data_IF_905741088407
#
_entry.id   IF_905741088407
#
_cell.length_a   1.000
_cell.length_b   1.000
_cell.length_c   1.000
_cell.angle_alpha   90.00
_cell.angle_beta   90.00
_cell.angle_gamma   90.00
#
_symmetry.space_group_name_H-M   'P 1'
#
loop_
_entity.id
_entity.type
_entity.pdbx_description
1 polymer ?
#
# COMPACT_ATOMS: atom_id res chain seq x y z
N UNK A 1 42.16 -7.59 14.68
CA UNK A 1 40.86 -7.12 14.03
C UNK A 1 40.31 -6.20 14.72
N UNK A 2 40.43 -5.60 16.52
CA UNK A 2 39.84 -4.73 16.54
C UNK A 2 39.66 -3.24 15.83
N UNK A 3 41.09 -2.50 16.19
CA UNK A 3 40.91 -1.33 15.44
C UNK A 3 40.15 -1.26 14.17
N UNK A 4 40.63 -2.35 13.06
CA UNK A 4 39.78 -2.07 11.78
C UNK A 4 37.75 -2.16 12.43
N UNK A 5 37.74 -2.94 12.77
CA UNK A 5 36.35 -2.74 12.81
C UNK A 5 35.80 -1.63 13.38
N UNK A 6 36.57 -1.44 15.10
CA UNK A 6 36.12 0.13 14.85
C UNK A 6 36.05 1.14 14.02
N UNK A 7 37.08 1.70 12.84
CA UNK A 7 37.08 2.33 11.64
C UNK A 7 35.91 2.28 10.96
N UNK A 8 35.79 0.45 10.56
CA UNK A 8 34.28 0.58 9.62
C UNK A 8 33.10 0.84 10.22
N UNK A 9 32.79 0.99 11.88
CA UNK A 9 31.79 1.44 12.37
C UNK A 9 32.09 2.76 12.59
N UNK A 10 32.95 3.94 12.57
CA UNK A 10 33.37 5.43 12.44
C UNK A 10 32.78 5.70 11.25
N UNK A 11 33.31 4.81 10.17
CA UNK A 11 33.05 5.20 8.48
C UNK A 11 31.60 4.93 8.11
N UNK A 12 31.19 3.77 8.92
CA UNK A 12 29.18 3.78 8.75
C UNK A 12 28.34 4.69 9.99
N UNK A 13 28.86 4.89 10.57
CA UNK A 13 27.95 6.23 11.17
C UNK A 13 28.39 7.29 10.35
N UNK A 14 29.45 7.94 10.06
CA UNK A 14 29.21 8.74 8.77
C UNK A 14 28.95 9.22 8.19
N UNK A 15 28.96 7.70 7.58
CA UNK A 15 27.90 7.67 6.49
C UNK A 15 26.51 7.80 6.93
N UNK A 16 25.83 7.52 7.96
CA UNK A 16 24.47 7.79 8.48
C UNK A 16 24.30 8.95 8.29
N UNK A 17 25.31 9.82 8.94
CA UNK A 17 25.33 10.95 9.47
C UNK A 17 24.92 12.18 8.05
N UNK A 18 26.04 12.02 7.07
CA UNK A 18 26.58 12.31 5.94
C UNK A 18 24.64 12.50 4.89
N UNK A 19 24.37 11.01 4.88
CA UNK A 19 23.10 10.62 4.40
C UNK A 19 22.45 12.01 5.25
N UNK A 20 22.17 11.59 6.09
CA UNK A 20 20.72 13.01 7.12
C UNK A 20 20.86 14.12 6.77
N UNK A 21 22.03 14.45 6.59
CA UNK A 21 22.46 16.23 6.42
C UNK A 21 22.15 16.45 4.95
N UNK A 22 22.86 15.35 4.00
CA UNK A 22 22.76 15.81 2.33
C UNK A 22 21.37 15.39 2.57
N UNK A 23 20.37 14.97 2.55
CA UNK A 23 19.46 14.51 1.94
C UNK A 23 18.14 15.33 3.07
N UNK A 24 18.54 16.36 3.92
CA UNK A 24 17.44 16.86 4.44
C UNK A 24 17.22 18.23 3.52
N UNK A 25 17.73 18.52 2.84
CA UNK A 25 17.02 19.91 1.86
C UNK A 25 16.62 18.76 0.69
N UNK A 26 16.56 17.92 -0.05
CA UNK A 26 16.39 17.33 -0.85
C UNK A 26 14.93 16.10 -0.49
N UNK A 27 14.55 15.76 1.00
CA UNK A 27 13.38 15.55 1.46
C UNK A 27 12.20 16.53 1.42
N UNK A 28 12.44 17.64 1.42
CA UNK A 28 11.70 18.73 1.29
C UNK A 28 11.16 18.87 -0.59
N UNK A 29 12.79 19.25 -1.10
CA UNK A 29 12.43 19.05 -2.73
C UNK A 29 11.88 17.64 -3.78
N UNK A 30 12.53 16.63 -2.80
CA UNK A 30 12.23 15.08 -3.32
C UNK A 30 10.67 15.18 -3.36
N UNK A 31 10.10 15.55 -2.20
CA UNK A 31 8.34 15.34 -1.91
C UNK A 31 7.62 16.56 -2.94
N UNK A 32 8.23 17.49 -2.93
CA UNK A 32 7.69 18.73 -3.93
C UNK A 32 7.66 18.03 -5.20
N UNK A 33 8.74 17.61 -5.84
CA UNK A 33 9.32 16.88 -7.10
C UNK A 33 8.37 15.40 -7.58
N UNK A 34 8.36 14.91 -6.36
CA UNK A 34 7.41 13.35 -6.68
C UNK A 34 5.84 13.96 -6.30
N UNK A 35 5.63 15.42 -5.88
CA UNK A 35 3.97 15.32 -5.46
C UNK A 35 3.72 16.36 -6.65
N UNK A 36 4.31 16.52 -7.85
CA UNK A 36 3.77 17.07 -8.91
C UNK A 36 2.42 16.30 -9.32
N UNK A 37 1.26 17.34 -9.09
CA UNK A 37 0.19 16.19 -9.78
C UNK A 37 0.10 16.06 -10.99
N UNK A 38 1.06 16.38 -11.83
CA UNK A 38 0.31 15.43 -13.26
C UNK A 38 1.58 14.18 -13.91
N UNK A 39 2.61 13.87 -12.42
CA UNK A 39 3.22 12.49 -12.50
C UNK A 39 2.55 11.59 -11.32
N UNK A 40 2.89 10.43 -12.08
CA UNK A 40 2.40 9.09 -10.89
C UNK A 40 3.18 9.20 -9.65
N UNK A 41 2.54 9.38 -8.71
CA UNK A 41 2.90 9.15 -7.11
C UNK A 41 3.26 7.70 -6.97
N UNK A 42 4.40 7.58 -8.02
CA UNK A 42 5.02 6.14 -7.22
C UNK A 42 5.86 6.26 -6.21
N UNK A 43 5.96 4.71 -5.58
CA UNK A 43 6.01 4.56 -4.58
C UNK A 43 7.77 3.42 -4.97
N UNK A 44 8.72 3.15 -4.28
CA UNK A 44 9.59 2.37 -4.49
C UNK A 44 9.25 0.94 -4.17
N UNK A 45 8.57 1.09 -3.21
CA UNK A 45 7.39 -0.31 -2.49
C UNK A 45 6.57 -0.69 -3.79
N UNK A 46 6.16 0.21 -4.61
CA UNK A 46 5.09 -0.52 -5.89
C UNK A 46 5.79 -1.91 -6.69
N UNK A 47 7.42 -1.31 -6.63
CA UNK A 47 7.91 -1.95 -7.72
C UNK A 47 7.52 -3.83 -7.26
N UNK A 48 7.54 -4.03 -6.34
CA UNK A 48 7.05 -5.17 -5.89
C UNK A 48 5.86 -5.86 -6.21
N UNK A 49 4.65 -5.26 -6.58
CA UNK A 49 3.60 -5.36 -6.84
C UNK A 49 3.69 -5.11 -8.77
N UNK A 50 4.31 -4.20 -8.97
CA UNK A 50 4.75 -4.33 -10.42
C UNK A 50 5.05 -5.27 -10.83
N UNK A 51 6.32 -5.98 -10.54
CA UNK A 51 7.01 -7.44 -10.86
C UNK A 51 6.24 -8.39 -10.65
N UNK A 52 5.74 -8.22 -9.53
CA UNK A 52 4.82 -9.84 -8.75
C UNK A 52 3.23 -9.58 -10.40
N UNK A 53 2.82 -8.41 -10.60
CA UNK A 53 1.54 -8.51 -11.60
C UNK A 53 1.82 -8.77 -12.90
N UNK A 54 3.36 -8.76 -13.51
CA UNK A 54 4.05 -9.51 -14.66
C UNK A 54 3.91 -10.48 -14.41
N UNK A 55 3.88 -11.37 -13.73
CA UNK A 55 3.79 -12.69 -13.45
C UNK A 55 2.89 -13.57 -14.40
N UNK A 56 2.57 -14.93 -14.93
CA UNK A 56 1.95 -14.83 -16.25
C UNK A 56 1.01 -15.55 -15.77
N UNK A 57 0.41 -16.40 -14.67
CA UNK A 57 -0.57 -17.21 -13.96
C UNK A 57 -0.93 -16.38 -12.52
N UNK A 58 -2.05 -15.90 -12.77
CA UNK A 58 -2.87 -15.42 -11.42
C UNK A 58 -3.91 -16.47 -10.87
N UNK A 59 -3.62 -16.71 -9.76
CA UNK A 59 -4.92 -17.72 -9.18
C UNK A 59 -6.01 -16.54 -9.26
N UNK A 60 -7.20 -17.26 -9.94
CA UNK A 60 -8.57 -16.50 -10.07
C UNK A 60 -9.02 -16.75 -8.33
N UNK A 61 -9.80 -16.11 -7.94
CA UNK A 61 -9.81 -15.46 -6.68
C UNK A 61 -11.48 -16.54 -6.56
N UNK A 62 -11.28 -17.33 -6.05
CA UNK A 62 -12.78 -18.64 -5.68
C UNK A 62 -14.31 -17.79 -4.65
N UNK A 63 -13.78 -17.07 -3.98
CA UNK A 63 -14.75 -16.16 -3.42
C UNK A 63 -14.89 -15.25 -3.65
N UNK A 64 -14.82 -13.92 -4.64
CA UNK A 64 -15.23 -13.21 -4.76
C UNK A 64 -15.68 -13.06 -6.48
N UNK A 65 -16.86 -12.21 -6.81
CA UNK A 65 -17.46 -12.46 -7.70
C UNK A 65 -17.94 -11.09 -8.02
N UNK A 66 -17.34 -10.35 -9.10
CA UNK A 66 -17.83 -9.02 -9.54
C UNK A 66 -18.85 -9.22 -10.14
N UNK A 67 -20.05 -8.17 -10.87
CA UNK A 67 -21.18 -8.09 -11.62
C UNK A 67 -20.91 -6.87 -11.91
N UNK A 68 -20.78 -6.30 -13.12
CA UNK A 68 -20.61 -5.24 -13.93
C UNK A 68 -22.09 -4.69 -13.95
N UNK A 69 -22.33 -2.85 -13.49
CA UNK A 69 -23.87 -2.78 -13.52
C UNK A 69 -22.99 -1.38 -14.30
N UNK A 70 -22.54 -1.47 -15.86
CA UNK A 70 -22.00 -0.04 -16.25
C UNK A 70 -23.52 -0.39 -17.36
N UNK A 71 -23.95 1.08 -17.45
CA UNK A 71 -24.97 1.26 -18.41
C UNK A 71 -26.36 1.03 -17.96
N UNK A 72 -26.47 0.10 -16.40
CA UNK A 72 -27.82 -0.05 -15.76
C UNK A 72 -28.46 1.29 -15.58
N UNK A 73 -29.63 1.60 -15.70
CA UNK A 73 -30.35 2.57 -14.46
C UNK A 73 -30.85 1.59 -13.27
N UNK A 74 -31.52 2.30 -13.19
CA UNK A 74 -32.25 1.95 -11.16
C UNK A 74 -33.05 0.65 -11.59
N UNK A 75 -34.38 0.39 -12.72
CA UNK A 75 -34.96 -0.36 -13.20
C UNK A 75 -34.06 -1.87 -13.42
N UNK A 76 -32.98 -1.87 -13.96
CA UNK A 76 -31.57 -2.56 -14.60
C UNK A 76 -31.43 -3.06 -13.25
N UNK A 77 -30.36 -2.35 -12.06
CA UNK A 77 -30.16 -2.53 -10.77
C UNK A 77 -31.21 -3.35 -9.88
N UNK A 78 -32.26 -3.18 -10.07
CA UNK A 78 -33.57 -3.87 -9.29
C UNK A 78 -33.33 -5.13 -9.76
N UNK A 79 -33.43 -5.42 -11.24
CA UNK A 79 -33.71 -6.91 -11.33
C UNK A 79 -32.30 -7.61 -11.53
N UNK A 80 -31.31 -7.05 -11.40
CA UNK A 80 -30.31 -7.49 -11.25
C UNK A 80 -30.18 -8.07 -9.14
N UNK A 81 -30.73 -7.46 -8.37
CA UNK A 81 -31.17 -7.19 -7.06
C UNK A 81 -31.39 -8.60 -6.66
N UNK A 82 -32.90 -8.91 -7.33
CA UNK A 82 -34.38 -9.82 -7.69
C UNK A 82 -33.56 -10.87 -7.82
N UNK A 83 -32.46 -11.26 -8.63
CA UNK A 83 -31.99 -12.37 -8.45
C UNK A 83 -30.69 -12.47 -7.60
N UNK A 84 -30.74 -12.30 -6.83
CA UNK A 84 -29.70 -12.09 -5.14
C UNK A 84 -30.47 -13.66 -4.43
N UNK A 85 -31.14 -13.32 -4.24
CA UNK A 85 -32.13 -14.46 -3.52
C UNK A 85 -31.94 -16.03 -4.10
N UNK A 86 -31.94 -15.95 -5.31
CA UNK A 86 -31.58 -17.62 -5.97
C UNK A 86 -30.28 -17.88 -6.09
N UNK A 87 -29.51 -17.07 -5.92
CA UNK A 87 -28.02 -17.77 -5.52
C UNK A 87 -27.41 -17.27 -4.18
N UNK A 88 -28.01 -17.05 -3.68
CA UNK A 88 -28.05 -17.10 -2.25
C UNK A 88 -26.65 -16.62 -1.71
N UNK A 89 -26.11 -15.14 -2.09
CA UNK A 89 -24.75 -15.38 -1.60
C UNK A 89 -24.40 -15.53 0.08
N UNK A 90 -22.91 -15.35 -0.43
CA UNK A 90 -22.55 -15.17 1.51
C UNK A 90 -22.45 -13.65 2.10
N UNK A 91 -22.45 -12.40 0.65
CA UNK A 91 -22.57 -11.74 1.03
C UNK A 91 -22.69 -10.97 -0.43
N UNK A 92 -23.34 -9.38 -0.65
CA UNK A 92 -23.57 -9.07 -1.62
C UNK A 92 -23.42 -7.34 -1.24
N UNK A 93 -22.29 -6.80 -1.59
CA UNK A 93 -21.72 -5.76 -1.78
C UNK A 93 -22.19 -4.94 -3.13
N UNK A 94 -23.02 -3.47 -2.95
CA UNK A 94 -23.33 -2.74 -3.66
C UNK A 94 -23.06 -1.48 -3.87
N UNK A 95 -21.99 -1.03 -4.55
CA UNK A 95 -21.16 -0.10 -4.87
C UNK A 95 -21.88 1.19 -5.78
N UNK A 96 -23.29 1.49 -5.45
CA UNK A 96 -24.05 2.66 -5.82
C UNK A 96 -24.43 3.21 -4.90
N UNK A 97 -24.31 4.51 -4.72
CA UNK A 97 -24.97 5.69 -3.93
C UNK A 97 -26.23 5.89 -4.87
N UNK A 98 -27.80 5.67 -4.48
CA UNK A 98 -28.62 6.55 -4.90
C UNK A 98 -29.23 8.10 -4.03
N UNK A 99 -28.40 8.97 -4.23
CA UNK A 99 -28.45 10.23 -3.93
C UNK A 99 -29.77 10.82 -3.60
N UNK A 100 -30.50 11.02 -4.36
CA UNK A 100 -31.93 11.85 -4.77
C UNK A 100 -32.70 10.41 -5.15
N UNK A 101 -34.31 11.10 -5.07
CA UNK A 101 -35.29 10.10 -5.11
C UNK A 101 -35.90 10.12 -5.94
N UNK A 102 -36.46 9.36 -7.38
CA UNK A 102 -37.16 9.10 -8.48
C UNK A 102 -38.34 8.66 -8.67
N UNK A 103 -39.31 8.77 -9.49
CA UNK A 103 -40.42 8.29 -9.31
C UNK A 103 -41.01 6.56 -9.21
N UNK A 104 -39.71 6.18 -9.63
CA UNK A 104 -40.08 4.54 -9.97
C UNK A 104 -38.98 3.95 -8.84
N UNK A 105 -38.75 4.74 -8.11
CA UNK A 105 -37.94 3.72 -7.10
C UNK A 105 -38.58 2.22 -6.25
N UNK A 106 -39.90 2.51 -6.26
CA UNK A 106 -40.67 1.27 -5.44
C UNK A 106 -39.63 0.13 -5.57
N UNK A 107 -39.38 -0.30 -6.90
CA UNK A 107 -38.75 -1.36 -7.14
C UNK A 107 -37.82 -2.03 -6.56
N UNK A 108 -36.98 -0.82 -6.92
CA UNK A 108 -35.69 -0.93 -6.51
C UNK A 108 -35.81 -0.90 -5.00
N UNK A 109 -36.36 -0.25 -4.25
CA UNK A 109 -36.42 -0.43 -2.58
C UNK A 109 -36.89 -1.74 -2.37
N UNK A 110 -38.23 -2.33 -2.78
CA UNK A 110 -38.26 -3.89 -2.94
C UNK A 110 -37.39 -4.65 -2.82
N UNK A 111 -36.06 -4.77 -3.79
CA UNK A 111 -35.35 -4.99 -4.28
C UNK A 111 -34.15 -5.33 -3.37
N UNK A 112 -33.43 -3.99 -2.75
CA UNK A 112 -32.97 -3.89 -1.51
C UNK A 112 -33.49 -4.47 -0.32
N UNK A 113 -34.52 -4.51 -0.46
CA UNK A 113 -35.27 -4.84 0.56
C UNK A 113 -35.51 -6.41 1.03
N UNK A 114 -35.58 -6.80 -0.24
CA UNK A 114 -35.74 -8.66 -0.20
C UNK A 114 -34.07 -9.52 -0.69
N UNK A 115 -33.22 -8.37 -1.07
CA UNK A 115 -31.26 -8.87 -0.90
C UNK A 115 -31.13 -9.31 0.14
N UNK A 116 -30.47 -10.47 0.09
CA UNK A 116 -29.92 -11.17 1.47
C UNK A 116 -28.54 -10.67 1.25
N UNK A 117 -28.28 -10.06 2.62
CA UNK A 117 -26.77 -10.43 2.96
C UNK A 117 -25.75 -8.73 2.51
N UNK A 118 -26.76 -7.81 1.79
CA UNK A 118 -26.74 -6.61 1.26
C UNK A 118 -26.16 -5.63 2.10
N UNK A 119 -24.70 -5.56 1.34
CA UNK A 119 -24.33 -3.92 2.33
C UNK A 119 -24.52 -2.70 1.33
N UNK A 120 -24.57 -1.82 2.11
CA UNK A 120 -24.61 -0.59 0.93
C UNK A 120 -23.50 0.60 1.19
N UNK A 121 -23.19 1.25 -0.10
CA UNK A 121 -22.23 2.15 0.10
C UNK A 121 -22.80 3.70 0.98
N UNK A 122 -21.74 4.52 1.67
CA UNK A 122 -21.66 5.60 2.55
C UNK A 122 -20.21 6.27 2.06
N UNK A 123 -21.00 7.67 1.41
CA UNK A 123 -19.26 8.08 1.59
C UNK A 123 -19.45 9.43 2.30
N UNK A 124 -18.09 9.37 2.68
CA UNK A 124 -17.74 10.06 4.48
C UNK A 124 -17.07 11.84 3.28
N UNK A 125 -17.23 12.44 4.47
CA UNK A 125 -16.65 13.90 4.17
C UNK A 125 -15.41 14.26 5.00
N UNK A 126 -14.41 14.18 5.01
CA UNK A 126 -13.17 14.28 5.59
C UNK A 126 -13.10 16.05 6.43
N UNK A 127 -13.39 16.15 7.98
CA UNK A 127 -13.06 17.16 8.60
C UNK A 127 -11.78 17.74 8.45
N UNK A 128 -11.90 18.99 8.18
CA UNK A 128 -10.24 19.49 8.27
C UNK A 128 -9.01 19.65 9.56
N UNK A 129 -10.18 19.36 10.73
CA UNK A 129 -9.79 19.68 12.24
C UNK A 129 -9.25 18.48 13.01
N UNK A 130 -9.45 17.34 13.09
CA UNK A 130 -9.87 16.59 14.03
C UNK A 130 -9.38 15.33 13.50
N UNK A 131 -9.12 14.71 12.19
CA UNK A 131 -9.33 13.87 11.48
C UNK A 131 -10.68 12.83 11.80
N UNK A 132 -11.99 13.03 12.17
CA UNK A 132 -12.21 12.54 11.81
C UNK A 132 -13.16 13.15 10.50
N UNK A 133 -14.47 11.90 10.31
CA UNK A 133 -15.32 12.27 9.02
C UNK A 133 -16.93 12.33 9.48
N UNK A 134 -17.61 13.20 8.54
CA UNK A 134 -18.88 13.24 8.57
C UNK A 134 -19.69 12.88 7.62
N UNK A 135 -21.05 12.44 7.44
CA UNK A 135 -21.75 12.17 6.33
C UNK A 135 -21.70 12.64 5.53
N UNK A 136 -21.37 12.52 3.93
CA UNK A 136 -21.21 12.85 2.88
C UNK A 136 -22.20 12.51 1.66
N UNK A 137 -21.95 11.45 1.09
CA UNK A 137 -23.35 11.07 0.51
C UNK A 137 -23.75 9.99 0.66
N UNK A 138 -24.83 9.42 0.98
CA UNK A 138 -25.52 8.15 1.46
C UNK A 138 -26.97 8.24 0.65
N UNK A 139 -26.96 6.82 0.48
CA UNK A 139 -28.69 6.33 -0.70
C UNK A 139 -29.72 6.79 0.01
N UNK A 140 -30.60 7.76 -0.22
CA UNK A 140 -31.41 7.96 0.29
C UNK A 140 -32.75 6.94 0.96
N UNK A 141 -32.44 5.67 0.32
CA UNK A 141 -33.30 4.83 1.31
C UNK A 141 -32.63 4.33 2.83
N UNK A 142 -31.60 4.97 2.78
CA UNK A 142 -30.54 4.65 4.13
C UNK A 142 -31.38 4.38 5.02
N UNK A 143 -32.89 5.54 5.59
CA UNK A 143 -33.29 5.77 6.74
C UNK A 143 -34.42 4.48 7.00
N UNK A 144 -35.28 4.05 5.88
CA UNK A 144 -36.28 3.37 6.04
C UNK A 144 -35.62 1.51 5.56
N UNK A 145 -34.40 1.58 5.00
CA UNK A 145 -33.59 0.23 4.64
C UNK A 145 -32.26 0.02 5.57
N UNK A 146 -31.64 1.10 6.30
CA UNK A 146 -31.05 1.21 6.33
C UNK A 146 -30.42 0.06 8.07
N UNK A 147 -32.03 0.37 9.12
CA UNK A 147 -32.29 -0.45 10.08
C UNK A 147 -31.41 -1.66 10.22
N UNK A 148 -32.00 -2.66 8.78
CA UNK A 148 -31.52 -3.76 8.53
C UNK A 148 -30.67 -4.30 7.66
N UNK A 149 -30.23 -3.27 6.72
CA UNK A 149 -29.14 -3.16 5.31
C UNK A 149 -27.83 -2.57 6.34
N UNK A 150 -26.54 -3.43 6.68
CA UNK A 150 -25.28 -2.66 6.81
C UNK A 150 -24.65 -1.61 5.69
N UNK A 151 -24.08 -0.74 6.37
CA UNK A 151 -23.58 0.41 5.70
C UNK A 151 -21.83 -0.03 5.61
N UNK A 152 -21.26 0.35 4.62
CA UNK A 152 -20.16 0.87 4.61
C UNK A 152 -19.29 1.93 3.81
N UNK A 153 -17.82 2.70 3.91
CA UNK A 153 -17.83 3.83 3.73
C UNK A 153 -17.04 3.87 2.44
N UNK A 154 -17.10 3.72 1.02
CA UNK A 154 -16.03 3.24 0.17
C UNK A 154 -15.24 4.63 -0.04
N UNK A 155 -14.99 5.55 0.45
CA UNK A 155 -13.99 6.01 0.49
C UNK A 155 -12.64 5.44 0.24
N UNK A 156 -11.91 5.87 -0.88
CA UNK A 156 -10.76 5.19 -0.55
C UNK A 156 -9.38 5.99 -0.53
N UNK A 157 -8.65 5.75 0.34
CA UNK A 157 -7.14 6.72 0.89
C UNK A 157 -6.65 6.91 -0.06
N UNK A 158 -7.14 8.47 -0.82
CA UNK A 158 -6.28 9.02 -1.72
C UNK A 158 -5.86 10.63 -0.88
N UNK A 159 -4.72 10.86 -1.00
CA UNK A 159 -3.52 12.01 -0.75
C UNK A 159 -3.79 13.37 -1.59
N UNK A 160 -4.39 13.13 -2.78
CA UNK A 160 -4.47 13.77 -4.11
C UNK A 160 -5.40 13.41 -4.91
N UNK A 161 -6.38 13.98 -5.50
CA UNK A 161 -7.30 13.26 -6.71
C UNK A 161 -6.56 12.64 -7.79
N UNK A 162 -5.32 12.51 -8.01
CA UNK A 162 -4.35 11.59 -8.72
C UNK A 162 -3.56 10.65 -8.19
N UNK A 163 -3.27 10.62 -6.81
CA UNK A 163 -2.50 9.35 -6.05
C UNK A 163 -2.91 7.92 -6.24
N UNK A 164 -1.99 7.02 -6.48
CA UNK A 164 -1.61 5.85 -6.52
C UNK A 164 -2.69 5.43 -5.17
N UNK A 165 -3.80 4.35 -5.41
CA UNK A 165 -4.53 3.73 -4.24
C UNK A 165 -3.76 2.79 -3.84
N UNK A 166 -3.14 2.49 -2.47
CA UNK A 166 -1.98 1.38 -2.44
C UNK A 166 -2.59 0.82 -0.70
N UNK A 167 -3.23 1.19 -0.21
CA UNK A 167 -3.98 0.87 1.03
C UNK A 167 -5.67 1.41 1.24
N UNK A 168 -6.41 0.64 2.21
CA UNK A 168 -7.43 0.29 2.71
C UNK A 168 -8.09 1.08 4.07
N UNK A 169 -8.54 2.15 4.13
CA UNK A 169 -8.96 2.03 5.60
C UNK A 169 -9.96 1.09 6.14
N UNK A 170 -9.54 0.57 7.38
CA UNK A 170 -10.67 -0.63 7.99
C UNK A 170 -11.89 0.34 8.96
N UNK A 171 -11.73 1.32 9.48
CA UNK A 171 -12.92 2.47 10.18
C UNK A 171 -12.20 3.33 10.31
N UNK A 172 -13.70 4.24 9.94
CA UNK A 172 -14.04 5.36 9.56
C UNK A 172 -14.29 6.66 10.91
N UNK A 173 -13.42 6.86 11.85
CA UNK A 173 -14.27 7.70 12.98
C UNK A 173 -14.61 8.78 12.56
N UNK A 174 -15.93 9.10 12.97
CA UNK A 174 -17.16 9.86 12.60
C UNK A 174 -18.00 10.63 14.29
N UNK A 175 -17.66 11.91 13.60
CA UNK A 175 -18.20 13.34 14.10
C UNK A 175 -19.69 13.17 15.05
N UNK A 176 -20.60 12.54 14.43
CA UNK A 176 -21.83 12.41 14.32
C UNK A 176 -22.69 11.14 14.13
N UNK A 177 -23.29 10.40 14.94
CA UNK A 177 -24.17 9.71 14.44
C UNK A 177 -24.82 9.06 13.47
N UNK A 178 -24.00 8.10 12.39
CA UNK A 178 -24.70 7.65 10.74
C UNK A 178 -25.85 6.66 11.42
N UNK A 179 -26.70 6.85 11.35
CA UNK A 179 -27.64 5.72 11.41
C UNK A 179 -27.39 4.65 12.20
N UNK A 180 -26.81 3.39 12.09
CA UNK A 180 -26.85 2.25 13.62
C UNK A 180 -25.30 2.65 14.53
N UNK A 181 -24.44 3.53 13.54
CA UNK A 181 -22.97 3.66 13.97
C UNK A 181 -22.78 5.24 14.79
N UNK A 182 -22.16 4.89 15.62
CA UNK A 182 -22.01 6.26 16.80
C UNK A 182 -20.77 6.63 16.74
N UNK A 183 -19.70 5.68 17.11
CA UNK A 183 -18.38 6.25 16.88
C UNK A 183 -17.20 6.22 15.64
N UNK A 184 -17.82 5.17 15.23
CA UNK A 184 -17.08 4.29 13.73
C UNK A 184 -18.10 3.94 12.78
N UNK A 185 -17.96 3.97 11.27
CA UNK A 185 -18.55 3.29 10.45
C UNK A 185 -17.06 2.40 9.81
N UNK A 186 -17.95 0.88 9.40
CA UNK A 186 -16.33 0.48 8.89
C UNK A 186 -16.13 0.80 6.90
N UNK A 187 -15.18 0.80 6.90
CA UNK A 187 -15.22 1.01 5.03
C UNK A 187 -16.42 -0.43 4.83
N UNK A 188 -16.60 -0.22 3.01
CA UNK A 188 -17.33 -1.07 2.44
C UNK A 188 -16.79 -2.51 2.66
N UNK A 189 -15.75 -2.36 2.12
CA UNK A 189 -14.78 -4.02 2.15
C UNK A 189 -15.09 -4.80 3.33
N UNK A 190 -14.66 -4.11 4.85
CA UNK A 190 -14.89 -4.84 5.98
C UNK A 190 -16.31 -4.72 6.10
N UNK A 191 -17.07 -4.07 5.94
CA UNK A 191 -18.72 -4.27 6.48
C UNK A 191 -19.18 -5.53 5.35
N UNK A 192 -18.91 -5.58 4.39
CA UNK A 192 -18.81 -6.97 2.87
C UNK A 192 -18.37 -8.17 3.93
N UNK A 193 -16.94 -8.01 3.92
CA UNK A 193 -16.16 -8.80 4.67
C UNK A 193 -17.13 -9.90 5.94
N UNK A 194 -17.42 -8.75 6.87
CA UNK A 194 -18.30 -8.67 8.25
C UNK A 194 -19.52 -9.44 7.94
N UNK A 195 -20.05 -9.14 6.98
CA UNK A 195 -20.95 -9.84 6.76
C UNK A 195 -20.86 -11.49 5.90
N UNK A 196 -20.45 -11.15 5.37
CA UNK A 196 -19.75 -13.14 4.61
C UNK A 196 -19.25 -13.36 5.90
N UNK A 197 -18.14 -13.82 6.46
CA UNK A 197 -18.01 -14.19 7.61
C UNK A 197 -17.52 -13.13 8.71
N UNK A 198 -18.68 -13.36 9.77
CA UNK A 198 -18.37 -12.21 10.76
C UNK A 198 -16.76 -12.66 12.05
N UNK A 199 -16.42 -14.14 12.30
CA UNK A 199 -15.49 -13.89 12.63
C UNK A 199 -13.82 -13.09 12.07
N UNK A 200 -13.81 -12.67 10.95
CA UNK A 200 -13.07 -11.43 10.22
C UNK A 200 -13.34 -10.19 11.31
N UNK A 201 -14.07 -9.86 12.08
CA UNK A 201 -14.20 -9.01 12.68
C UNK A 201 -13.25 -9.13 13.78
N UNK A 202 -13.09 -10.28 14.21
CA UNK A 202 -11.49 -10.15 15.68
C UNK A 202 -10.31 -10.25 14.66
N UNK A 203 -10.11 -10.69 13.80
CA UNK A 203 -8.92 -10.82 12.82
C UNK A 203 -8.56 -9.48 12.70
N UNK A 204 -9.33 -8.58 12.14
CA UNK A 204 -9.30 -6.62 11.82
C UNK A 204 -8.76 -6.54 13.66
N UNK A 205 -9.62 -6.45 14.42
CA UNK A 205 -9.82 -6.12 15.74
C UNK A 205 -8.11 -5.97 16.35
N UNK A 206 -8.13 -7.36 16.19
CA UNK A 206 -6.33 -8.03 16.61
C UNK A 206 -5.14 -7.14 15.73
N UNK A 207 -5.51 -6.80 14.91
CA UNK A 207 -4.38 -6.38 13.74
C UNK A 207 -4.30 -4.98 14.10
N UNK A 208 -5.31 -4.34 14.22
CA UNK A 208 -5.68 -2.86 15.18
C UNK A 208 -4.82 -1.16 14.05
N UNK A 209 -5.06 -1.68 13.21
CA UNK A 209 -4.35 -0.83 11.65
C UNK A 209 -5.61 -0.15 11.23
N UNK A 210 -5.04 1.42 11.44
CA UNK A 210 -6.40 1.93 10.63
C UNK A 210 -6.14 2.03 9.18
N UNK A 211 -5.00 1.66 8.89
CA UNK A 211 -4.30 1.50 6.98
C UNK A 211 -3.90 0.08 6.88
N UNK A 212 -4.69 -0.27 5.84
CA UNK A 212 -3.96 -1.78 5.51
C UNK A 212 -3.96 -1.83 4.03
N UNK A 213 -2.61 -2.55 3.84
CA UNK A 213 -2.07 -2.16 2.22
C UNK A 213 -2.83 -3.45 1.63
N UNK A 214 -3.24 -2.84 0.25
CA UNK A 214 -4.13 -3.78 -0.37
C UNK A 214 -3.08 -4.72 -1.55
N UNK A 215 -3.13 -6.38 -1.51
CA UNK A 215 -2.72 -6.96 -1.90
C UNK A 215 -2.63 -7.30 -4.07
N UNK A 216 -2.54 -6.38 -4.47
CA UNK A 216 -3.31 -6.22 -5.76
C UNK A 216 -2.47 -7.55 -6.53
N UNK A 217 -1.50 -8.14 -6.66
CA UNK A 217 -1.20 -8.85 -7.27
C UNK A 217 -1.16 -10.22 -7.01
N UNK A 218 -2.33 -10.64 -5.75
CA UNK A 218 -2.03 -12.05 -5.26
C UNK A 218 -3.61 -12.63 -6.38
N UNK A 219 -4.46 -11.99 -6.74
CA UNK A 219 -5.69 -12.85 -7.99
C UNK A 219 -6.02 -11.94 -8.70
N UNK A 220 -6.75 -12.33 -9.20
CA UNK A 220 -7.91 -11.79 -10.22
C UNK A 220 -9.22 -12.35 -10.05
N UNK A 221 -10.08 -11.51 -10.57
CA UNK A 221 -11.64 -12.06 -10.29
C UNK A 221 -12.60 -12.37 -11.68
N UNK A 222 -13.60 -12.93 -11.50
CA UNK A 222 -14.75 -13.49 -12.72
C UNK A 222 -15.41 -12.12 -12.42
N UNK A 223 -15.66 -11.52 -13.53
CA UNK A 223 -16.43 -10.07 -13.71
C UNK A 223 -17.48 -11.14 -14.77
N UNK A 224 -18.96 -10.54 -14.57
CA UNK A 224 -20.45 -10.85 -15.22
C UNK A 224 -21.00 -9.75 -15.23
N UNK A 225 -21.20 -9.59 -16.40
CA UNK A 225 -22.33 -8.87 -17.12
C UNK A 225 -24.24 -9.19 -16.28
N UNK A 226 -25.03 -8.35 -16.77
CA UNK A 226 -26.10 -9.17 -15.85
C UNK A 226 -26.98 -9.73 -16.42
N UNK A 227 -27.19 -9.96 -18.38
CA UNK A 227 -27.23 -11.30 -18.77
C UNK A 227 -26.60 -12.37 -18.74
N UNK A 228 -25.49 -12.66 -18.14
CA UNK A 228 -24.67 -13.99 -18.08
C UNK A 228 -25.33 -13.99 -16.64
N UNK A 229 -25.28 -13.66 -15.30
CA UNK A 229 -25.76 -13.78 -14.23
C UNK A 229 -26.84 -15.76 -13.83
N UNK A 230 -27.23 -15.21 -14.84
CA UNK A 230 -28.50 -17.16 -14.92
C UNK A 230 -27.55 -18.17 -15.40
N UNK A 231 -26.91 -17.79 -16.58
CA UNK A 231 -26.43 -19.14 -16.91
C UNK A 231 -24.99 -19.30 -16.00
N UNK A 232 -24.61 -18.38 -15.50
CA UNK A 232 -23.34 -19.09 -14.40
C UNK A 232 -23.58 -18.84 -12.90
N UNK A 233 -24.49 -19.24 -12.80
CA UNK A 233 -25.70 -19.00 -11.33
C UNK A 233 -24.92 -20.01 -10.33
N UNK A 234 -23.93 -20.80 -11.14
CA UNK A 234 -23.71 -21.63 -10.22
C UNK A 234 -21.70 -21.28 -9.70
N UNK A 235 -21.24 -20.75 -10.35
CA UNK A 235 -20.28 -19.43 -10.39
C UNK A 235 -20.03 -18.74 -8.85
N UNK A 236 -21.80 -18.21 -8.68
CA UNK A 236 -21.84 -17.08 -7.84
C UNK A 236 -22.27 -17.71 -6.73
N UNK A 237 -23.14 -18.79 -6.22
CA UNK A 237 -23.58 -19.14 -4.92
C UNK A 237 -22.88 -19.65 -4.25
N UNK A 238 -23.31 -18.91 -2.78
CA UNK A 238 -22.49 -18.99 -1.87
C UNK A 238 -21.68 -17.83 -1.87
N UNK A 239 -21.08 -17.36 -2.73
CA UNK A 239 -19.63 -16.61 -3.20
C UNK A 239 -20.17 -15.14 -2.86
N UNK A 240 -19.68 -14.36 -2.53
CA UNK A 240 -19.26 -12.69 -2.27
C UNK A 240 -19.53 -11.94 -3.53
N UNK A 241 -20.58 -11.26 -3.52
CA UNK A 241 -21.09 -10.54 -4.67
C UNK A 241 -20.44 -8.85 -4.76
N UNK A 242 -19.93 -8.65 -5.63
CA UNK A 242 -19.36 -7.39 -5.89
C UNK A 242 -20.23 -6.43 -7.29
N UNK A 243 -21.39 -5.86 -6.90
CA UNK A 243 -22.08 -5.01 -7.73
C UNK A 243 -21.41 -3.61 -7.78
N UNK A 244 -21.03 -3.23 -9.15
CA UNK A 244 -20.35 -1.58 -9.26
C UNK A 244 -20.39 -1.48 -10.63
N UNK A 245 -20.13 -0.31 -11.22
CA UNK A 245 -19.61 -0.02 -12.51
C UNK A 245 -17.91 -0.10 -12.66
N UNK A 246 -17.94 -1.12 -13.67
CA UNK A 246 -16.14 -1.61 -13.70
C UNK A 246 -15.51 -0.65 -14.73
N UNK A 247 -16.61 0.27 -15.57
CA UNK A 247 -15.89 1.01 -17.16
C UNK A 247 -16.18 2.81 -16.54
N UNK A 248 -16.88 2.88 -15.73
CA UNK A 248 -16.91 4.67 -14.96
C UNK A 248 -15.80 5.06 -15.40
N UNK A 249 -15.61 6.14 -15.93
CA UNK A 249 -14.38 6.85 -16.19
C UNK A 249 -14.09 7.64 -15.03
N UNK A 250 -15.39 8.41 -14.37
CA UNK A 250 -15.33 9.23 -13.23
C UNK A 250 -15.22 8.42 -11.89
N UNK A 251 -14.57 7.24 -12.04
CA UNK A 251 -14.33 5.99 -10.55
C UNK A 251 -13.54 5.62 -11.36
N UNK A 252 -12.47 6.49 -12.16
CA UNK A 252 -10.68 5.32 -12.20
C UNK A 252 -9.98 5.88 -11.34
N UNK A 253 -8.90 5.22 -10.79
CA UNK A 253 -7.83 5.34 -10.17
C UNK A 253 -6.60 4.62 -10.72
N UNK A 254 -5.65 5.63 -10.48
CA UNK A 254 -4.26 4.87 -10.49
C UNK A 254 -3.83 4.01 -9.06
N UNK A 255 -3.47 2.65 -9.56
CA UNK A 255 -2.85 1.84 -8.18
C UNK A 255 -1.47 1.08 -8.46
N UNK A 256 -1.06 0.33 -7.68
CA UNK A 256 0.56 -0.08 -7.97
C UNK A 256 0.90 -1.14 -9.23
N UNK A 257 -0.48 -1.51 -9.46
CA UNK A 257 -0.17 -2.68 -10.82
C UNK A 257 -0.76 -1.65 -12.28
N UNK A 258 -1.54 -0.86 -12.66
CA UNK A 258 -2.28 -0.46 -13.23
C UNK A 258 -2.81 1.28 -13.12
N UNK A 259 -2.43 2.20 -14.25
CA UNK A 259 -3.16 3.56 -14.16
C UNK A 259 -4.51 3.95 -14.05
N UNK A 260 -5.37 2.85 -14.50
CA UNK A 260 -6.80 2.94 -14.40
C UNK A 260 -7.17 1.72 -14.05
N UNK A 261 -7.85 1.49 -12.63
CA UNK A 261 -8.70 0.42 -11.96
C UNK A 261 -9.86 1.37 -11.60
N UNK A 262 -11.40 0.54 -11.99
CA UNK A 262 -12.24 1.36 -11.20
C UNK A 262 -12.54 0.99 -9.72
N UNK A 263 -13.28 1.64 -9.26
CA UNK A 263 -13.24 2.14 -7.48
C UNK A 263 -13.63 0.54 -7.06
N UNK A 264 -14.82 -0.37 -7.66
CA UNK A 264 -15.35 -1.46 -7.03
C UNK A 264 -14.44 -2.82 -7.72
N UNK A 265 -13.31 -2.37 -8.06
CA UNK A 265 -12.59 -3.60 -8.51
C UNK A 265 -11.18 -3.14 -7.44
N UNK A 266 -10.67 -1.94 -7.30
CA UNK A 266 -10.00 -2.03 -5.73
C UNK A 266 -10.46 -2.18 -4.92
N UNK A 267 -12.19 -2.41 -4.48
CA UNK A 267 -13.10 -2.75 -3.58
C UNK A 267 -12.68 -4.18 -3.58
N UNK A 268 -12.69 -5.13 -5.07
CA UNK A 268 -12.56 -6.40 -4.82
C UNK A 268 -10.83 -6.94 -4.77
N UNK A 269 -10.17 -6.16 -4.66
CA UNK A 269 -8.54 -6.23 -4.14
C UNK A 269 -8.80 -6.71 -2.78
N UNK A 270 -9.27 -5.29 -2.51
CA UNK A 270 -9.03 -5.12 -0.48
C UNK A 270 -9.94 -5.84 0.15
N UNK A 271 -11.06 -6.45 -0.43
CA UNK A 271 -11.84 -7.35 -0.18
C UNK A 271 -11.09 -8.80 -0.16
N UNK A 272 -10.73 -9.20 -1.16
CA UNK A 272 -9.79 -10.15 -1.35
C UNK A 272 -8.71 -10.25 -0.55
N UNK A 273 -7.62 -9.17 -0.09
CA UNK A 273 -6.80 -8.98 0.98
C UNK A 273 -6.96 -9.91 2.33
N UNK A 274 -8.59 -9.19 3.02
CA UNK A 274 -8.83 -9.38 3.83
C UNK A 274 -9.61 -10.75 4.40
N UNK A 275 -10.37 -11.66 3.03
CA UNK A 275 -11.01 -12.75 3.09
C UNK A 275 -10.00 -13.85 3.12
N UNK A 276 -8.54 -13.81 1.98
CA UNK A 276 -7.95 -14.43 2.35
C UNK A 276 -6.18 -14.28 3.49
N UNK A 277 -6.69 -13.41 4.35
CA UNK A 277 -5.61 -13.13 4.84
C UNK A 277 -4.06 -12.76 4.14
N UNK A 278 -4.45 -12.01 2.95
CA UNK A 278 -3.36 -11.99 2.41
C UNK A 278 -2.61 -10.31 2.70
N UNK A 279 -2.69 -9.82 4.57
CA UNK A 279 -2.69 -9.16 4.33
C UNK A 279 -0.85 -8.67 4.22
N UNK A 280 -0.71 -7.47 3.61
CA UNK A 280 0.78 -6.94 3.42
C UNK A 280 1.40 -6.42 4.65
N UNK A 281 2.28 -7.05 5.09
CA UNK A 281 3.40 -6.12 6.48
C UNK A 281 4.39 -5.36 6.12
N UNK A 282 4.33 -4.16 6.17
CA UNK A 282 5.33 -3.42 6.26
C UNK A 282 6.84 -3.39 7.25
N UNK A 283 7.75 -3.65 6.92
CA UNK A 283 9.49 -3.46 7.79
C UNK A 283 8.91 -2.18 8.51
N UNK A 284 9.07 -1.80 9.86
CA UNK A 284 9.30 -0.62 10.70
C UNK A 284 10.26 -0.07 10.17
N UNK A 285 10.47 1.23 10.50
CA UNK A 285 11.31 2.31 10.51
C UNK A 285 13.08 1.79 10.89
N UNK A 286 12.81 1.23 11.94
CA UNK A 286 13.52 0.81 12.56
C UNK A 286 14.44 -0.58 11.98
N UNK A 287 13.51 -1.12 11.41
CA UNK A 287 14.20 -2.60 10.86
C UNK A 287 14.57 -2.09 9.50
N UNK A 288 14.28 -1.11 8.80
CA UNK A 288 15.14 -0.86 7.16
C UNK A 288 15.98 -0.13 7.58
N UNK A 289 15.99 0.65 8.41
CA UNK A 289 17.31 1.55 9.01
C UNK A 289 18.27 0.48 9.36
N UNK A 290 18.26 -0.70 10.13
CA UNK A 290 19.09 -1.80 11.04
C UNK A 290 19.43 -2.81 9.49
N UNK A 291 18.88 -2.81 8.76
CA UNK A 291 19.27 -3.39 7.54
C UNK A 291 20.31 -2.80 6.54
N UNK A 292 19.57 -1.47 6.56
CA UNK A 292 20.38 -0.61 5.70
C UNK A 292 21.67 -0.21 6.46
N UNK A 293 21.94 -0.54 7.82
CA UNK A 293 23.70 -0.01 8.50
C UNK A 293 23.82 -1.41 8.56
N UNK A 294 23.50 -2.23 8.88
CA UNK A 294 24.28 -3.77 8.07
C UNK A 294 25.02 -4.09 6.97
N UNK A 295 23.90 -3.38 5.94
CA UNK A 295 24.67 -3.53 4.50
C UNK A 295 25.79 -2.35 4.28
N UNK A 296 25.62 -1.27 4.90
CA UNK A 296 26.39 -0.48 4.58
C UNK A 296 27.97 -0.82 5.83
N UNK A 297 27.61 -1.37 6.98
CA UNK A 297 28.81 -1.65 7.36
C UNK A 297 29.45 -3.28 6.37
N UNK A 298 28.52 -3.79 6.16
CA UNK A 298 29.40 -5.03 5.29
C UNK A 298 30.55 -4.14 4.53
N UNK A 299 30.14 -3.03 3.30
CA UNK A 299 30.78 -2.36 2.00
C UNK A 299 32.02 -1.93 3.12
N UNK A 300 31.63 -1.00 3.58
CA UNK A 300 32.46 -0.41 4.65
C UNK A 300 33.85 -1.39 5.37
N UNK A 301 33.68 -2.47 5.70
CA UNK A 301 34.51 -3.37 5.80
C UNK A 301 35.13 -3.94 5.00
N UNK A 302 34.85 -4.15 4.26
CA UNK A 302 35.01 -4.94 2.22
C UNK A 302 36.29 -3.85 2.60
N UNK A 303 36.04 -2.50 2.32
CA UNK A 303 36.65 -1.06 1.97
C UNK A 303 37.96 -1.08 2.64
N UNK A 304 38.01 -1.49 4.51
CA UNK A 304 39.05 -1.19 5.21
C UNK A 304 40.16 -2.48 5.51
N UNK A 305 39.17 -3.51 4.97
CA UNK A 305 40.29 -4.95 5.43
C UNK A 305 41.00 -4.85 3.43
N UNK A 306 40.50 -4.71 2.19
CA UNK A 306 41.22 -5.17 0.92
C UNK A 306 42.42 -4.00 0.85
N UNK A 307 43.50 -4.35 0.38
CA UNK A 307 44.53 -3.48 0.11
C UNK A 307 44.57 -2.70 -1.52
N UNK A 308 45.19 -1.67 -1.37
CA UNK A 308 44.83 -0.57 -1.92
C UNK A 308 44.40 -1.12 -3.93
N UNK A 309 45.83 -1.72 -4.14
CA UNK A 309 45.38 -2.13 -5.42
C UNK A 309 44.29 -2.70 -6.53
N UNK A 310 43.71 -3.36 -5.02
CA UNK A 310 42.26 -3.90 -6.05
C UNK A 310 41.04 -4.03 -5.13
N UNK A 311 41.15 -2.93 -4.34
CA UNK A 311 40.13 -2.30 -3.75
C UNK A 311 38.77 -1.75 -4.42
N UNK A 312 39.17 -1.01 -5.36
CA UNK A 312 38.41 -0.36 -5.89
C UNK A 312 37.03 -1.24 -6.59
N UNK A 313 37.87 -2.23 -7.63
CA UNK A 313 36.93 -3.22 -8.29
C UNK A 313 36.05 -4.00 -6.89
N UNK A 314 36.63 -4.63 -5.86
CA UNK A 314 35.70 -5.58 -5.35
C UNK A 314 35.21 -4.66 -4.29
N UNK A 315 35.36 -3.42 -4.12
CA UNK A 315 34.25 -3.09 -3.42
C UNK A 315 32.56 -2.34 -4.43
N UNK A 316 33.00 -2.46 -6.11
CA UNK A 316 31.48 -1.98 -6.78
C UNK A 316 30.98 -3.53 -7.19
N UNK A 317 32.04 -4.81 -6.97
CA UNK A 317 30.83 -5.66 -7.35
C UNK A 317 30.55 -6.38 -6.13
N UNK A 318 31.09 -5.82 -4.78
CA UNK A 318 30.41 -6.08 -3.46
C UNK A 318 28.78 -5.20 -3.37
N UNK A 319 29.14 -3.89 -3.94
CA UNK A 319 28.04 -3.11 -3.90
C UNK A 319 26.96 -3.97 -5.31
N UNK A 320 27.19 -3.93 -5.83
CA UNK A 320 26.32 -4.32 -7.37
C UNK A 320 25.64 -5.80 -6.39
N UNK A 321 26.03 -6.47 -5.89
CA UNK A 321 26.27 -7.93 -5.41
C UNK A 321 25.30 -7.70 -3.68
N UNK A 322 25.65 -6.63 -2.98
CA UNK A 322 24.35 -6.15 -2.28
C UNK A 322 23.24 -5.53 -2.54
N UNK A 323 23.13 -4.96 -3.78
CA UNK A 323 21.88 -4.23 -4.14
C UNK A 323 21.11 -5.73 -5.24
N UNK A 324 22.02 -6.42 -5.67
CA UNK A 324 21.10 -7.54 -5.83
C UNK A 324 20.40 -8.53 -4.92
N UNK A 325 21.07 -8.94 -3.41
CA UNK A 325 20.57 -9.36 -2.86
C UNK A 325 19.80 -8.49 -2.23
N UNK A 326 19.47 -7.40 -1.96
CA UNK A 326 18.39 -6.76 -0.93
C UNK A 326 17.25 -6.79 -2.03
N UNK A 327 17.39 -6.29 -3.50
CA UNK A 327 16.21 -6.70 -4.32
C UNK A 327 15.75 -8.25 -4.57
N UNK A 328 16.55 -9.00 -4.82
CA UNK A 328 16.15 -10.28 -3.90
C UNK A 328 15.56 -10.87 -2.95
N UNK A 329 16.03 -10.36 -1.88
CA UNK A 329 15.41 -10.54 0.01
C UNK A 329 13.96 -10.25 -0.22
N UNK A 330 13.96 -8.38 -1.14
CA UNK A 330 12.94 -8.06 -0.83
C UNK A 330 11.59 -8.85 -1.95
N UNK A 331 11.86 -9.08 -2.70
CA UNK A 331 11.03 -9.91 -3.66
C UNK A 331 10.54 -11.10 -3.07
N UNK A 332 11.46 -12.01 -2.62
CA UNK A 332 10.88 -13.21 -2.01
C UNK A 332 10.02 -13.08 -0.76
N UNK A 333 10.64 -12.22 0.39
CA UNK A 333 9.60 -11.58 1.21
C UNK A 333 8.38 -11.04 0.80
N UNK A 334 8.20 -10.44 -0.08
CA UNK A 334 6.93 -9.96 -0.68
C UNK A 334 6.04 -11.10 -1.08
N UNK A 335 6.74 -12.05 -1.79
CA UNK A 335 5.77 -13.14 -2.25
C UNK A 335 5.43 -14.22 -1.41
N UNK A 336 6.51 -14.70 -0.31
CA UNK A 336 6.67 -16.19 0.14
C UNK A 336 5.75 -15.26 1.43
N UNK A 337 6.45 -14.54 1.91
CA UNK A 337 5.84 -14.05 3.39
C UNK A 337 4.76 -12.75 3.48
N UNK A 338 4.45 -12.18 2.61
CA UNK A 338 3.59 -10.84 2.41
C UNK A 338 4.25 -9.97 3.29
N UNK A 339 5.74 -9.45 2.85
CA UNK A 339 6.17 -8.70 3.71
C UNK A 339 6.88 -7.45 3.11
N UNK A 340 6.72 -6.35 3.10
CA UNK A 340 6.84 -5.35 2.04
C UNK A 340 8.48 -4.55 2.94
N UNK A 341 9.67 -4.56 2.04
CA UNK A 341 10.80 -3.43 2.89
C UNK A 341 10.90 -2.55 2.25
N UNK A 342 11.39 -1.42 2.21
CA UNK A 342 11.65 0.18 2.16
C UNK A 342 13.14 -0.33 1.11
N UNK A 343 13.25 -0.58 0.03
CA UNK A 343 15.06 -0.82 0.12
C UNK A 343 15.34 0.44 -0.51
N UNK A 344 14.67 1.79 -0.44
CA UNK A 344 15.34 3.25 -0.13
C UNK A 344 16.52 3.31 0.75
N UNK A 345 16.28 2.99 2.03
CA UNK A 345 17.22 3.37 2.74
C UNK A 345 18.38 2.24 2.57
N UNK A 346 18.48 1.33 2.07
CA UNK A 346 19.34 0.12 1.72
C UNK A 346 20.43 0.91 0.72
N UNK A 347 19.32 1.11 -0.32
CA UNK A 347 20.17 1.94 -1.69
C UNK A 347 21.31 3.13 -1.27
N UNK A 348 20.38 3.80 -0.61
CA UNK A 348 21.24 5.60 0.10
C UNK A 348 22.51 5.16 0.68
N UNK A 349 22.53 3.85 1.98
CA UNK A 349 23.44 3.74 2.60
C UNK A 349 24.56 3.28 1.75
N UNK A 350 24.23 2.33 0.85
CA UNK A 350 25.23 1.23 -0.25
C UNK A 350 25.94 2.91 -1.03
N UNK A 351 25.16 3.83 -1.17
CA UNK A 351 26.10 4.78 -2.05
C UNK A 351 26.78 5.32 -0.71
N UNK A 352 25.63 5.97 0.11
CA UNK A 352 26.56 6.70 1.29
C UNK A 352 27.92 6.08 2.26
N UNK A 353 27.79 5.18 1.86
CA UNK A 353 28.63 3.88 2.68
C UNK A 353 29.86 4.01 1.92
N UNK A 354 30.21 3.98 0.43
CA UNK A 354 31.47 4.39 -0.46
C UNK A 354 31.89 5.80 -0.59
N UNK A 355 30.86 6.99 -0.52
CA UNK A 355 31.68 7.97 0.17
C UNK A 355 32.12 8.54 0.99
N UNK A 356 31.56 8.13 1.88
CA UNK A 356 31.95 8.38 3.55
C UNK A 356 33.46 7.45 3.45
N UNK A 357 33.89 6.14 2.71
CA UNK A 357 35.06 5.55 2.68
C UNK A 357 35.86 6.51 1.91
N UNK A 358 35.42 7.13 0.87
CA UNK A 358 36.09 7.99 0.16
C UNK A 358 36.72 9.51 0.70
N UNK A 359 35.75 9.78 1.38
CA UNK A 359 36.00 11.07 2.06
C UNK A 359 36.95 10.75 3.60
N UNK A 360 36.66 9.57 4.48
CA UNK A 360 37.83 9.21 5.50
C UNK A 360 39.52 8.84 4.43
N UNK A 361 38.99 8.50 3.51
CA UNK A 361 40.70 8.47 3.41
C UNK A 361 41.41 9.50 2.59
N UNK A 362 40.54 10.04 2.07
CA UNK A 362 40.92 11.66 1.99
C UNK A 362 41.57 12.51 3.26
N UNK A 363 40.97 12.39 4.38
CA UNK A 363 40.79 13.35 5.44
C UNK A 363 41.89 12.66 5.94
N UNK A 364 42.14 11.47 5.67
CA UNK A 364 43.63 10.70 6.62
C UNK A 364 44.42 10.75 6.22
N UNK A 365 44.70 11.30 4.69
CA UNK A 365 46.01 11.23 4.08
C UNK A 365 46.52 12.82 4.01
N UNK A 366 45.80 14.04 4.51
CA UNK A 366 46.02 15.28 4.56
C UNK A 366 46.11 15.47 5.84
N UNK A 367 45.55 14.80 6.77
CA UNK A 367 45.99 14.70 8.47
C UNK A 367 47.56 13.86 8.31
N UNK A 368 47.94 12.64 7.86
CA UNK A 368 49.30 12.57 7.58
C UNK A 368 50.00 13.44 6.83
N UNK A 369 50.00 13.89 5.95
CA UNK A 369 50.52 14.77 5.10
C UNK A 369 50.73 15.86 6.16
N UNK A 370 49.91 16.54 6.54
CA UNK A 370 49.92 17.61 7.87
C UNK A 370 51.40 17.38 9.23
N UNK A 371 50.95 15.81 9.42
CA UNK A 371 51.68 15.67 10.88
C UNK A 371 53.31 15.36 10.06
N UNK A 372 53.44 14.54 8.59
CA UNK A 372 54.82 14.71 8.55
C UNK A 372 55.68 16.17 8.30
N UNK A 373 54.85 17.44 7.98
CA UNK A 373 55.19 18.45 7.96
C UNK A 373 55.74 19.13 8.99
N UNK A 374 54.84 18.66 10.48
CA UNK A 374 55.37 18.93 11.47
C UNK A 374 56.30 18.37 12.11
N UNK A 375 56.03 17.42 11.93
CA UNK A 375 57.27 16.61 12.50
C UNK A 375 58.99 16.87 12.13
N UNK A 376 58.93 17.43 10.26
CA UNK A 376 60.29 17.85 9.99
C UNK A 376 60.02 19.50 10.41
N UNK A 377 59.34 20.10 10.39
CA UNK A 377 59.37 21.87 11.09
C UNK A 377 59.88 21.51 12.97
N UNK A 378 59.73 20.79 13.41
CA UNK A 378 59.74 20.16 14.88
C UNK A 378 61.43 19.95 14.75
N UNK A 379 61.79 19.10 14.00
CA UNK A 379 63.14 18.73 13.95
C UNK A 379 64.06 19.27 13.21
N UNK A 380 63.83 20.37 12.41
CA UNK A 380 64.45 21.78 11.89
C UNK A 380 64.73 22.95 12.90
N UNK A 381 63.43 22.90 13.98
CA UNK A 381 63.87 23.35 15.21
C UNK A 381 65.00 22.77 16.07
N UNK A 382 64.88 21.69 16.12
CA UNK A 382 65.84 21.23 17.34
C UNK A 382 66.98 21.08 16.86
N UNK A 383 67.37 21.31 15.33
CA UNK A 383 69.07 21.44 15.16
C UNK A 383 69.28 22.84 15.13
N UNK A 384 68.83 23.98 15.66
CA UNK A 384 68.92 25.54 15.99
C UNK A 384 69.40 25.54 17.39
#
# INVERSE_FOLDING_TARGET
MAPKLLKALGITILAFILSTVLMRPFSFSASAFLSNPEKSDFAITDFYSIVADSRPVRTIDDDIVVINLNGLDREGIAQVLELMPLLSPAAVGLDVAFVEPRDNDSRLLAAIAGCPNLVMPVALNQNSGNGKFSLGEISFFADSTARHVPLGATNLPARYAKSTIREFRTFFPINHSIVNYTDSIPSFVVAVAQTARPSLAEVLARRGNTLEMINYPSRSFRIFNPEEIVGNAHLMAGKILLLGDTDDLADMHATPVTSTMSGVMIHAHALSTIIHNGYLDSFTKAQNLTLAFALCLIIVLTSVMLPIGIKGLIMRITQVALLYFVVRLGYSLFLDHNMVIDFSYALLMLAFGLFACDIWIGLTNIWLGLRRRYRKLVAARAQL
#
